data_IF_980177136139
#
_entry.id   IF_980177136139
#
_cell.length_a   1.000
_cell.length_b   1.000
_cell.length_c   1.000
_cell.angle_alpha   90.00
_cell.angle_beta   90.00
_cell.angle_gamma   90.00
#
_symmetry.space_group_name_H-M   'P 1'
#
loop_
_entity.id
_entity.type
_entity.pdbx_description
1 polymer ?
#
# COMPACT_ATOMS: atom_id res chain seq x y z
N UNK A 1 -4.33 -14.71 1.88
CA UNK A 1 -3.76 -15.75 0.94
C UNK A 1 -5.32 -16.98 1.06
N UNK A 2 -6.41 -16.35 -0.16
CA UNK A 2 -7.51 -17.72 -0.67
C UNK A 2 -6.83 -18.84 -0.68
N UNK A 3 -5.84 -19.29 -1.25
CA UNK A 3 -5.58 -21.06 -1.23
C UNK A 3 -4.97 -21.07 0.34
N UNK A 4 -4.42 -20.64 1.04
CA UNK A 4 -4.25 -21.25 2.51
C UNK A 4 -5.71 -21.65 2.94
N UNK A 5 -6.73 -20.31 3.06
CA UNK A 5 -7.94 -20.53 3.42
C UNK A 5 -8.60 -21.44 3.05
N UNK A 6 -8.28 -22.06 1.87
CA UNK A 6 -9.43 -23.29 1.24
C UNK A 6 -8.53 -24.64 1.69
N UNK A 7 -7.93 -24.36 1.73
CA UNK A 7 -6.53 -25.89 2.13
C UNK A 7 -6.85 -26.17 3.19
N UNK A 8 -6.66 -25.03 3.98
CA UNK A 8 -6.65 -25.49 6.09
C UNK A 8 -8.42 -25.36 6.32
N UNK A 9 -9.63 -25.28 5.21
CA UNK A 9 -11.25 -25.25 5.45
C UNK A 9 -11.37 -24.58 6.47
N UNK A 10 -10.66 -23.09 6.33
CA UNK A 10 -11.16 -22.41 7.71
C UNK A 10 -12.52 -21.72 8.04
N UNK A 11 -12.94 -21.83 8.98
CA UNK A 11 -14.13 -21.32 9.55
C UNK A 11 -13.95 -20.63 10.84
N UNK A 12 -15.28 -19.71 10.72
CA UNK A 12 -15.19 -18.61 12.05
C UNK A 12 -15.55 -20.11 13.37
N UNK A 13 -14.68 -19.62 14.37
CA UNK A 13 -14.86 -20.49 15.33
C UNK A 13 -14.00 -21.83 15.53
N UNK A 14 -13.75 -21.77 14.39
CA UNK A 14 -12.77 -23.55 14.14
C UNK A 14 -11.66 -23.04 15.61
N UNK A 15 -11.49 -24.86 15.76
CA UNK A 15 -9.81 -24.97 16.95
C UNK A 15 -8.73 -25.20 15.55
N UNK A 16 -7.70 -24.13 15.84
CA UNK A 16 -6.37 -24.33 15.38
C UNK A 16 -5.46 -24.13 16.16
N UNK A 17 -4.54 -25.33 15.23
CA UNK A 17 -2.77 -25.20 16.27
C UNK A 17 -2.40 -23.90 15.56
N UNK A 18 -1.62 -23.34 15.83
CA UNK A 18 -0.71 -22.33 15.55
C UNK A 18 0.42 -22.37 16.42
N UNK A 19 1.56 -22.15 15.63
CA UNK A 19 3.14 -22.02 16.13
C UNK A 19 3.57 -20.78 15.36
N UNK A 20 4.77 -20.35 15.96
CA UNK A 20 5.34 -19.31 15.85
C UNK A 20 6.11 -19.46 14.47
N UNK A 21 6.18 -19.08 13.66
CA UNK A 21 7.06 -18.98 12.45
C UNK A 21 8.39 -18.14 12.68
N UNK A 22 9.58 -18.50 12.44
CA UNK A 22 10.49 -17.42 12.94
C UNK A 22 10.62 -17.32 14.39
N UNK A 23 10.10 -18.06 14.97
CA UNK A 23 9.93 -17.11 16.71
C UNK A 23 9.04 -16.10 16.57
N UNK A 24 8.32 -15.40 16.04
CA UNK A 24 7.81 -14.19 15.87
C UNK A 24 6.25 -14.44 15.35
N UNK A 25 6.45 -14.23 13.96
CA UNK A 25 5.52 -14.35 13.08
C UNK A 25 4.14 -15.84 13.67
N UNK A 26 3.05 -15.82 14.15
CA UNK A 26 1.66 -16.58 14.26
C UNK A 26 1.35 -17.12 13.07
N UNK A 27 1.87 -18.47 12.39
CA UNK A 27 1.48 -18.99 11.47
C UNK A 27 -0.01 -20.50 12.22
N UNK A 28 -1.01 -20.67 11.22
CA UNK A 28 -2.09 -21.62 11.73
C UNK A 28 -1.07 -23.19 11.01
N UNK A 29 -0.98 -23.65 11.80
CA UNK A 29 -0.37 -25.37 11.25
C UNK A 29 -1.36 -26.04 10.82
N UNK A 30 -2.12 -26.34 11.53
CA UNK A 30 -3.71 -27.20 11.42
C UNK A 30 -4.81 -26.71 11.72
N UNK A 31 -5.89 -27.06 11.07
CA UNK A 31 -7.62 -26.46 11.38
C UNK A 31 -8.00 -27.60 12.01
N UNK A 32 -8.47 -27.96 13.11
CA UNK A 32 -8.75 -29.29 13.58
C UNK A 32 -10.15 -29.59 13.25
N UNK A 33 -11.66 -28.33 13.15
CA UNK A 33 -12.51 -28.63 13.50
C UNK A 33 -12.87 -28.55 11.70
N UNK A 34 -12.63 -27.73 10.60
CA UNK A 34 -12.27 -28.16 9.31
C UNK A 34 -14.08 -27.83 8.90
N UNK A 35 -14.33 -26.55 9.33
CA UNK A 35 -15.76 -26.51 9.08
C UNK A 35 -16.05 -25.61 8.09
N UNK A 36 -14.67 -25.11 7.17
CA UNK A 36 -15.13 -24.48 5.79
C UNK A 36 -16.26 -23.39 5.66
N UNK A 37 -16.26 -22.67 6.65
CA UNK A 37 -17.84 -21.87 6.08
C UNK A 37 -17.16 -20.51 6.16
N UNK A 38 -15.88 -20.26 6.38
CA UNK A 38 -15.22 -18.79 5.71
C UNK A 38 -16.05 -18.39 4.24
N UNK A 39 -16.51 -17.79 4.05
CA UNK A 39 -16.91 -16.94 2.56
C UNK A 39 -15.98 -15.98 2.44
N UNK A 40 -15.74 -16.08 0.82
CA UNK A 40 -14.57 -14.95 0.20
C UNK A 40 -16.03 -14.03 0.00
N UNK A 41 -15.38 -12.41 0.61
CA UNK A 41 -16.77 -11.50 0.01
C UNK A 41 -16.79 -11.70 -1.36
N UNK A 42 -18.06 -11.13 -1.92
CA UNK A 42 -17.86 -10.47 -3.27
C UNK A 42 -18.27 -9.40 -3.58
N UNK A 43 -18.32 -8.40 -2.01
CA UNK A 43 -18.04 -7.14 -2.72
C UNK A 43 -16.98 -6.19 -1.74
N UNK A 44 -16.38 -5.45 -2.01
CA UNK A 44 -15.46 -4.83 -1.49
C UNK A 44 -16.38 -4.13 0.04
N UNK A 45 -15.09 -4.48 1.18
CA UNK A 45 -16.00 -4.13 2.40
C UNK A 45 -15.71 -2.45 2.86
N UNK A 46 -15.14 -1.60 1.94
CA UNK A 46 -15.12 -0.52 1.96
C UNK A 46 -15.24 0.88 1.24
N UNK A 47 -15.71 0.10 -0.16
CA UNK A 47 -16.30 0.69 -1.34
C UNK A 47 -17.67 0.59 -2.18
N UNK A 48 -18.02 -1.30 -1.72
CA UNK A 48 -19.19 -1.93 -1.75
C UNK A 48 -19.10 -2.44 -3.48
N UNK A 49 -17.80 -2.26 -4.13
CA UNK A 49 -17.62 -2.56 -5.48
C UNK A 49 -17.39 -4.05 -5.33
N UNK A 50 -17.42 -4.35 -6.89
CA UNK A 50 -16.91 -5.67 -7.33
C UNK A 50 -16.19 -6.37 -6.77
N UNK A 51 -15.67 -7.99 -6.30
CA UNK A 51 -14.20 -8.36 -5.79
C UNK A 51 -14.07 -9.36 -6.85
N UNK A 52 -12.94 -9.45 -7.28
CA UNK A 52 -12.22 -10.77 -7.98
C UNK A 52 -10.96 -11.56 -7.08
N UNK A 53 -11.10 -12.81 -7.90
CA UNK A 53 -9.87 -13.67 -7.08
C UNK A 53 -8.98 -13.58 -8.49
N UNK A 54 -7.60 -13.25 -8.15
CA UNK A 54 -6.45 -13.25 -9.22
C UNK A 54 -5.86 -14.43 -8.59
N UNK A 55 -5.91 -15.56 -9.89
CA UNK A 55 -4.74 -16.79 -9.30
C UNK A 55 -3.30 -16.81 -10.43
N UNK A 56 -2.10 -16.61 -9.15
CA UNK A 56 -1.27 -16.47 -10.35
C UNK A 56 -0.51 -17.38 -9.45
N UNK A 57 0.57 -18.08 -10.40
CA UNK A 57 1.43 -19.65 -9.17
C UNK A 57 0.39 -20.19 -8.59
N UNK A 58 -0.58 -20.65 -8.24
CA UNK A 58 -1.67 -21.32 -7.60
C UNK A 58 -1.84 -20.39 -6.07
N UNK A 59 -1.28 -18.90 -5.92
CA UNK A 59 -1.53 -18.25 -5.18
C UNK A 59 -2.88 -17.61 -5.64
N UNK A 60 -3.92 -17.74 -4.98
CA UNK A 60 -5.17 -17.05 -5.26
C UNK A 60 -5.20 -15.50 -3.79
N UNK A 61 -5.18 -14.85 -4.58
CA UNK A 61 -5.74 -13.38 -4.04
C UNK A 61 -6.87 -12.55 -4.45
N UNK A 62 -7.54 -12.03 -3.60
CA UNK A 62 -8.59 -11.01 -3.27
C UNK A 62 -8.41 -9.84 -3.84
N UNK A 63 -8.83 -9.32 -4.71
CA UNK A 63 -9.01 -7.62 -4.74
C UNK A 63 -10.08 -7.43 -5.28
N UNK A 64 -9.78 -5.91 -4.67
CA UNK A 64 -11.21 -4.74 -5.11
C UNK A 64 -10.90 -4.74 -6.52
N UNK A 65 -11.97 -4.55 -7.75
CA UNK A 65 -12.28 -4.01 -9.18
C UNK A 65 -12.31 -2.42 -9.21
N UNK A 66 -12.61 -1.73 -8.33
CA UNK A 66 -13.25 -0.49 -8.08
C UNK A 66 -11.77 0.44 -8.51
N UNK A 67 -11.06 0.92 -9.45
CA UNK A 67 -10.01 2.05 -9.11
C UNK A 67 -10.09 2.94 -8.17
N UNK A 68 -11.55 3.43 -8.13
CA UNK A 68 -11.45 4.55 -7.49
C UNK A 68 -11.44 4.11 -5.40
N UNK A 69 -11.42 2.95 -5.27
CA UNK A 69 -11.49 2.60 -3.97
C UNK A 69 -10.91 3.24 -3.05
N UNK A 70 -11.39 3.80 -1.85
CA UNK A 70 -10.43 4.57 -1.13
C UNK A 70 -9.21 3.97 -0.46
N UNK A 71 -9.60 2.47 0.36
CA UNK A 71 -8.39 1.78 0.82
C UNK A 71 -7.29 1.71 -0.26
N UNK A 72 -7.70 1.44 -1.80
CA UNK A 72 -6.66 0.93 -2.92
C UNK A 72 -5.74 2.62 -2.69
N UNK A 73 -6.38 4.15 -3.26
CA UNK A 73 -5.86 5.15 -2.76
C UNK A 73 -5.46 5.21 -1.58
N UNK A 74 -5.35 5.24 -0.24
CA UNK A 74 -4.67 5.45 0.75
C UNK A 74 -3.46 3.93 0.53
N UNK A 75 -3.56 3.06 0.28
CA UNK A 75 -2.46 2.04 0.00
C UNK A 75 -1.38 2.25 -1.14
N UNK A 76 -1.66 3.51 -1.74
CA UNK A 76 -1.02 4.11 -3.17
C UNK A 76 -0.23 4.65 -2.54
N UNK A 77 -0.96 5.73 -1.63
CA UNK A 77 -0.02 7.06 -1.30
C UNK A 77 0.97 6.42 0.00
N UNK A 78 0.22 5.20 0.89
CA UNK A 78 1.37 4.65 2.21
C UNK A 78 2.87 4.18 1.72
N UNK A 79 2.56 3.34 0.47
CA UNK A 79 3.57 3.08 -0.33
C UNK A 79 4.31 4.07 -0.90
N UNK A 80 3.92 4.70 -1.25
CA UNK A 80 4.77 6.00 -1.99
C UNK A 80 5.48 6.90 -0.46
N UNK A 81 5.04 7.10 0.16
CA UNK A 81 5.69 7.93 1.22
C UNK A 81 6.59 6.48 2.13
N UNK A 82 6.52 5.10 1.78
CA UNK A 82 6.91 4.19 2.83
C UNK A 82 8.81 4.55 2.58
N UNK A 83 9.07 3.79 3.88
CA UNK A 83 11.09 4.05 3.99
C UNK A 83 11.75 3.53 2.76
N UNK A 84 11.05 2.67 2.31
CA UNK A 84 11.86 1.62 0.51
C UNK A 84 11.54 2.73 -0.57
N UNK A 85 10.27 3.56 -0.39
CA UNK A 85 10.26 4.53 -1.47
C UNK A 85 10.95 5.78 -1.17
N UNK A 86 9.62 6.90 -0.63
CA UNK A 86 10.65 8.03 -0.75
C UNK A 86 11.08 9.15 0.69
N UNK A 87 10.50 7.25 1.60
CA UNK A 87 11.30 7.87 3.17
C UNK A 87 10.45 8.66 3.51
N UNK A 88 8.87 9.35 3.29
CA UNK A 88 8.26 10.36 3.95
C UNK A 88 7.57 10.13 4.92
N UNK A 89 8.28 11.00 6.06
CA UNK A 89 8.00 11.06 7.63
C UNK A 89 6.91 11.52 7.89
N UNK A 90 5.99 11.21 9.15
CA UNK A 90 4.73 11.81 9.39
C UNK A 90 3.33 12.01 8.99
N UNK A 91 3.62 10.72 7.47
CA UNK A 91 2.31 10.36 6.53
C UNK A 91 2.04 8.83 7.06
N UNK A 92 1.49 8.30 8.18
CA UNK A 92 0.77 7.34 8.62
C UNK A 92 -0.34 7.27 8.12
N UNK A 93 -1.01 5.90 7.54
CA UNK A 93 -2.28 5.63 6.79
C UNK A 93 -3.58 6.63 7.42
N UNK A 94 -3.15 6.19 8.53
CA UNK A 94 -4.27 7.68 9.29
C UNK A 94 -4.55 8.78 9.07
N UNK A 95 -2.95 9.50 8.42
CA UNK A 95 -2.76 10.82 8.11
C UNK A 95 -2.97 11.30 6.89
N UNK A 96 -2.94 9.95 5.74
CA UNK A 96 -3.01 10.08 4.85
C UNK A 96 -4.81 9.91 4.55
N UNK A 97 -5.05 9.04 4.62
CA UNK A 97 -6.97 9.21 5.11
C UNK A 97 -7.69 10.81 5.42
N UNK A 98 -7.00 10.89 6.01
CA UNK A 98 -7.33 12.39 6.90
C UNK A 98 -7.52 13.13 5.55
N UNK A 99 -6.60 13.33 5.07
CA UNK A 99 -5.96 13.98 3.82
C UNK A 99 -6.35 13.73 2.36
N UNK A 100 -6.39 12.73 2.21
CA UNK A 100 -7.70 12.46 1.37
C UNK A 100 -8.81 12.91 1.32
N UNK A 101 -9.32 12.21 2.33
CA UNK A 101 -11.09 12.68 2.85
C UNK A 101 -10.96 14.44 2.59
N UNK A 102 -10.15 15.11 3.03
CA UNK A 102 -9.95 17.04 2.66
C UNK A 102 -9.75 17.31 1.44
N UNK A 103 -9.67 16.02 0.55
CA UNK A 103 -9.20 16.68 -0.68
C UNK A 103 -7.53 16.88 -1.19
N UNK A 104 -6.67 16.67 -0.16
CA UNK A 104 -5.84 17.50 -0.08
C UNK A 104 -4.55 16.49 -1.37
N UNK A 105 -4.93 15.48 -1.60
CA UNK A 105 -4.37 14.27 -1.70
C UNK A 105 -5.45 13.61 -2.67
N UNK A 106 -5.30 14.19 -4.42
CA UNK A 106 -5.86 13.41 -5.35
C UNK A 106 -4.91 12.88 -6.20
N UNK A 107 -4.16 13.49 -6.53
CA UNK A 107 -2.69 12.24 -7.25
C UNK A 107 -1.67 12.34 -6.72
N UNK A 108 -0.59 11.54 -6.96
CA UNK A 108 0.57 11.23 -6.24
C UNK A 108 1.59 12.50 -6.32
N UNK A 109 1.65 12.96 -7.19
CA UNK A 109 1.82 14.50 -7.08
C UNK A 109 1.51 15.57 -6.13
N UNK A 110 0.39 15.29 -5.62
CA UNK A 110 -0.45 16.06 -4.87
C UNK A 110 0.47 16.21 -3.13
N UNK A 111 1.47 14.95 -3.05
CA UNK A 111 1.92 15.27 -1.97
C UNK A 111 2.96 16.01 -1.77
N UNK A 112 3.85 16.65 -3.14
CA UNK A 112 4.86 17.45 -2.89
C UNK A 112 4.20 19.44 -2.84
N UNK A 113 2.90 19.10 -3.04
CA UNK A 113 2.29 20.62 -2.86
C UNK A 113 0.92 20.49 -1.57
N UNK A 114 1.36 19.61 -1.04
CA UNK A 114 0.66 19.94 0.73
C UNK A 114 1.13 20.96 1.26
N UNK A 115 1.78 22.15 0.95
CA UNK A 115 2.08 23.18 1.76
C UNK A 115 1.23 24.21 1.61
N UNK A 116 0.11 23.82 0.40
CA UNK A 116 -1.01 25.00 -0.04
C UNK A 116 -2.11 24.84 0.92
N UNK A 117 -2.45 24.15 2.08
CA UNK A 117 -3.21 23.61 2.90
C UNK A 117 -2.93 23.85 4.94
N UNK A 118 -1.70 24.49 4.65
CA UNK A 118 -0.63 24.88 6.10
C UNK A 118 -1.74 25.09 6.89
N UNK A 119 -2.99 25.76 6.95
CA UNK A 119 -3.71 26.61 7.81
C UNK A 119 -4.70 25.10 8.06
N UNK A 120 -4.98 24.44 7.12
CA UNK A 120 -5.95 23.48 7.42
C UNK A 120 -5.57 22.22 7.91
N UNK A 121 -3.91 22.12 7.92
CA UNK A 121 -3.31 20.98 8.35
C UNK A 121 -2.87 21.37 9.91
N UNK A 122 -2.35 22.58 9.85
CA UNK A 122 -2.23 22.92 11.08
C UNK A 122 -3.30 22.66 12.38
N UNK A 123 -4.17 23.40 11.75
CA UNK A 123 -5.67 23.24 12.84
C UNK A 123 -6.47 21.59 12.76
N UNK A 124 -5.91 20.62 12.55
CA UNK A 124 -6.86 19.58 12.68
C UNK A 124 -5.99 18.54 13.72
N UNK A 125 -6.66 18.10 14.41
CA UNK A 125 -6.64 17.33 15.28
C UNK A 125 -5.47 16.54 15.40
N UNK A 126 -4.47 16.35 16.44
CA UNK A 126 -3.57 15.50 16.03
C UNK A 126 -1.96 16.14 15.40
N UNK A 127 -2.57 17.77 15.06
CA UNK A 127 -1.32 17.67 13.82
C UNK A 127 -1.13 19.30 14.07
N UNK A 128 0.15 19.66 14.75
CA UNK A 128 -0.41 21.29 14.81
C UNK A 128 1.09 21.75 13.65
N UNK A 129 1.79 22.83 14.27
CA UNK A 129 2.54 23.54 13.23
C UNK A 129 3.93 22.59 13.51
N UNK A 130 4.55 22.06 14.66
CA UNK A 130 5.79 21.41 14.71
C UNK A 130 5.48 20.17 13.93
N UNK A 131 4.35 19.44 13.73
CA UNK A 131 4.26 17.94 13.06
C UNK A 131 4.20 18.82 11.37
N UNK A 132 3.59 19.25 10.91
CA UNK A 132 3.60 19.74 10.24
C UNK A 132 4.60 20.64 9.39
N UNK A 133 5.87 20.75 9.98
CA UNK A 133 7.13 21.68 9.95
C UNK A 133 8.23 20.39 9.39
N UNK A 134 7.82 19.23 10.99
CA UNK A 134 8.46 18.20 10.30
C UNK A 134 7.97 17.63 8.49
N UNK A 135 7.10 17.42 8.53
CA UNK A 135 6.07 16.48 7.23
C UNK A 135 6.87 17.78 6.03
N UNK A 136 7.14 18.61 6.06
CA UNK A 136 7.63 19.79 5.33
C UNK A 136 9.05 19.70 5.05
N UNK A 137 9.69 19.31 5.80
CA UNK A 137 11.29 18.96 6.07
C UNK A 137 11.26 17.52 4.97
N UNK A 138 10.67 16.35 5.64
CA UNK A 138 10.55 15.19 4.86
C UNK A 138 10.15 15.18 4.06
N UNK A 139 9.29 15.90 3.29
CA UNK A 139 8.84 16.39 1.44
C UNK A 139 10.22 16.65 1.05
N UNK A 140 10.69 17.75 1.42
CA UNK A 140 11.91 18.51 0.69
C UNK A 140 13.08 17.54 0.84
N UNK A 141 13.40 16.69 1.75
CA UNK A 141 14.54 15.75 1.47
C UNK A 141 14.02 14.50 0.25
N UNK A 142 13.04 14.13 0.81
CA UNK A 142 11.89 13.10 -0.48
C UNK A 142 12.14 13.32 -1.61
N UNK A 143 13.05 15.10 -2.04
CA UNK A 143 12.87 15.47 -3.46
C UNK A 143 14.02 14.83 -3.69
N UNK A 144 14.76 14.33 -3.28
CA UNK A 144 16.34 14.12 -3.80
C UNK A 144 16.52 12.76 -3.05
N UNK A 145 15.84 11.87 -4.47
CA UNK A 145 15.53 10.52 -3.99
C UNK A 145 16.11 9.67 -5.40
N UNK A 146 16.31 8.68 -5.18
CA UNK A 146 16.80 7.47 -6.73
C UNK A 146 15.65 7.36 -7.64
N UNK A 147 15.90 7.08 -8.95
CA UNK A 147 14.72 7.04 -9.41
C UNK A 147 14.44 5.54 -8.95
N UNK A 148 15.25 4.43 -8.50
CA UNK A 148 14.59 3.04 -8.47
C UNK A 148 13.34 2.95 -7.27
N UNK A 149 13.49 4.03 -6.46
CA UNK A 149 12.63 4.41 -5.11
C UNK A 149 11.46 4.96 -5.80
N UNK A 150 12.05 6.19 -6.37
CA UNK A 150 10.57 6.45 -7.37
C UNK A 150 9.48 5.34 -7.75
N UNK A 151 10.23 4.96 -9.06
CA UNK A 151 9.64 3.58 -9.55
C UNK A 151 9.01 2.93 -8.33
N UNK A 152 9.66 1.79 -7.60
CA UNK A 152 9.20 1.22 -6.70
C UNK A 152 7.75 2.33 -5.54
N UNK A 153 7.83 3.17 -5.11
CA UNK A 153 6.63 4.47 -4.60
C UNK A 153 5.34 4.02 -5.72
N UNK A 154 5.44 4.01 -7.28
CA UNK A 154 4.29 4.37 -7.65
C UNK A 154 3.59 3.37 -7.63
N UNK A 155 3.97 1.80 -7.47
CA UNK A 155 3.23 0.70 -7.12
C UNK A 155 2.96 0.32 -8.09
N UNK A 156 3.83 -0.12 -9.46
CA UNK A 156 3.72 -0.72 -10.77
C UNK A 156 3.40 -2.22 -10.50
N UNK A 157 2.38 -2.57 -10.46
CA UNK A 157 1.98 -4.56 -10.98
C UNK A 157 3.03 -5.17 -10.98
N UNK A 158 3.65 -6.12 -10.48
CA UNK A 158 5.04 -6.60 -10.59
C UNK A 158 6.12 -6.52 -10.42
N UNK A 159 6.06 -4.76 -10.20
CA UNK A 159 7.49 -3.84 -9.96
C UNK A 159 7.81 -3.64 -8.66
N UNK A 160 8.58 -5.07 -7.84
CA UNK A 160 9.51 -4.68 -6.49
C UNK A 160 10.79 -3.88 -6.98
N UNK A 161 11.55 -3.83 -5.98
CA UNK A 161 12.85 -2.75 -5.82
C UNK A 161 13.38 -3.71 -6.34
N UNK A 162 13.73 -5.35 -6.92
CA UNK A 162 14.55 -5.79 -7.58
C UNK A 162 14.24 -4.91 -9.08
N UNK A 163 13.03 -5.39 -9.39
CA UNK A 163 12.66 -4.80 -10.67
C UNK A 163 13.06 -3.88 -10.94
N UNK A 164 12.40 -2.78 -10.13
CA UNK A 164 12.58 -1.57 -10.50
C UNK A 164 13.95 -1.10 -10.69
N UNK A 165 15.03 -1.80 -9.81
CA UNK A 165 16.32 -1.53 -9.97
C UNK A 165 17.19 -2.08 -11.60
N UNK A 166 16.57 -2.95 -11.71
CA UNK A 166 16.80 -3.85 -13.90
C UNK A 166 16.34 -2.68 -14.08
N UNK A 167 15.06 -2.50 -14.37
CA UNK A 167 14.55 -1.19 -14.81
C UNK A 167 15.28 -0.05 -15.33
N UNK A 168 15.99 0.64 -14.10
CA UNK A 168 16.75 1.50 -13.80
C UNK A 168 18.51 1.56 -14.58
N UNK A 169 18.96 0.66 -14.80
CA UNK A 169 20.21 -0.33 -14.90
C UNK A 169 20.14 0.01 -16.28
N UNK A 170 18.92 -1.60 -16.62
CA UNK A 170 18.59 -1.40 -18.42
C UNK A 170 18.69 -0.23 -19.15
N UNK A 171 17.81 1.27 -18.78
CA UNK A 171 18.11 2.59 -18.98
C UNK A 171 19.15 3.75 -19.01
N UNK A 172 19.89 3.19 -18.03
CA UNK A 172 21.56 3.84 -17.76
C UNK A 172 20.68 5.06 -16.62
N UNK A 173 19.90 4.78 -16.16
CA UNK A 173 19.61 5.72 -14.51
C UNK A 173 19.17 7.15 -15.51
N UNK A 174 18.67 6.56 -16.81
CA UNK A 174 17.46 8.34 -17.43
C UNK A 174 16.27 7.95 -17.10
N UNK A 175 15.99 9.01 -16.66
CA UNK A 175 14.26 9.57 -16.12
C UNK A 175 13.93 9.52 -17.44
N UNK A 176 14.26 10.18 -18.59
CA UNK A 176 13.41 10.53 -19.65
C UNK A 176 13.35 8.94 -20.37
N UNK A 177 14.47 8.14 -20.71
CA UNK A 177 13.99 7.35 -20.89
C UNK A 177 13.28 6.60 -20.38
N UNK A 178 13.33 6.24 -19.03
CA UNK A 178 11.29 5.34 -18.32
C UNK A 178 10.46 6.26 -18.32
N UNK A 179 10.76 7.31 -18.79
CA UNK A 179 9.23 7.92 -18.56
C UNK A 179 8.74 7.59 -20.53
N UNK A 180 9.75 7.19 -20.72
CA UNK A 180 9.21 7.11 -23.01
C UNK A 180 9.42 5.45 -22.59
N UNK A 181 9.56 4.30 -22.01
CA UNK A 181 9.80 2.75 -22.29
C UNK A 181 8.38 2.31 -22.01
N UNK A 182 8.27 1.71 -23.12
CA UNK A 182 6.49 0.77 -23.70
C UNK A 182 7.05 -0.44 -23.31
N UNK A 183 5.90 -0.86 -22.75
CA UNK A 183 5.83 -2.72 -22.74
C UNK A 183 6.48 -3.02 -23.90
#
# INVERSE_FOLDING_TARGET
NISIMESLKLGIGDTIKVFKANMIIPQIAENITQSGTVRIPEVCPVCGGKTRISDVNDVKSLYCDNEQCQAKHIKSFALLASRDALNIDGLSEATLEKFIQKGFLKRRGDIFRISRYKDEITAMDGFGEKSYNNLIDALEKAKDTDLVRVIYGLGIDNVGLSTARLIVNKLNNDSEAVLRATA
#
